data_IF_738107957744
#
_entry.id   IF_738107957744
#
_cell.length_a   1.000
_cell.length_b   1.000
_cell.length_c   1.000
_cell.angle_alpha   90.00
_cell.angle_beta   90.00
_cell.angle_gamma   90.00
#
_symmetry.space_group_name_H-M   'P 1'
#
loop_
_entity.id
_entity.type
_entity.pdbx_description
1 polymer ?
#
# COMPACT_ATOMS: atom_id res chain seq x y z
N UNK A 1 0.96 9.25 -8.08
CA UNK A 1 0.11 10.08 -7.37
C UNK A 1 1.54 10.31 -5.86
N UNK A 2 1.75 10.87 -5.54
CA UNK A 2 2.85 11.10 -4.42
C UNK A 2 1.81 11.00 -3.21
N UNK A 3 1.85 10.53 -2.21
CA UNK A 3 0.52 10.58 -1.10
C UNK A 3 1.14 11.60 0.04
N UNK A 4 0.45 12.00 0.59
CA UNK A 4 0.49 13.74 1.23
C UNK A 4 1.02 12.76 2.92
N UNK A 5 0.52 11.48 3.42
CA UNK A 5 1.17 11.18 4.43
C UNK A 5 1.45 9.46 3.70
N UNK A 6 2.34 8.55 4.32
CA UNK A 6 2.82 7.39 4.37
C UNK A 6 3.07 6.87 5.42
N UNK A 7 3.39 5.64 5.36
CA UNK A 7 3.76 4.51 6.52
C UNK A 7 5.36 4.99 6.29
N UNK A 8 5.89 4.86 7.88
CA UNK A 8 7.55 4.80 8.07
C UNK A 8 7.81 4.29 9.72
N UNK A 9 7.82 3.50 9.54
CA UNK A 9 8.69 2.60 10.73
C UNK A 9 7.53 2.53 11.88
N UNK A 10 5.97 1.85 10.90
CA UNK A 10 5.22 1.81 11.64
C UNK A 10 4.22 3.25 11.92
N UNK A 11 4.84 4.18 11.73
CA UNK A 11 3.94 5.56 12.15
C UNK A 11 3.28 6.21 11.03
N UNK A 12 2.50 6.60 10.80
CA UNK A 12 2.34 7.39 9.78
C UNK A 12 3.00 8.83 9.88
N UNK A 13 3.73 9.36 8.57
CA UNK A 13 4.64 10.17 8.22
C UNK A 13 4.33 11.46 7.09
N UNK A 14 4.18 12.19 7.45
CA UNK A 14 4.50 13.05 6.17
C UNK A 14 6.07 13.77 6.47
N UNK A 15 6.20 14.73 4.92
CA UNK A 15 7.89 14.84 4.99
C UNK A 15 7.42 16.92 4.59
N UNK A 16 9.00 17.09 5.33
CA UNK A 16 8.52 18.92 5.00
C UNK A 16 9.28 19.00 3.80
N UNK A 17 9.66 18.35 2.70
CA UNK A 17 9.64 18.89 1.49
C UNK A 17 8.29 18.84 0.60
N UNK A 18 7.45 18.50 0.98
CA UNK A 18 6.28 18.27 0.42
C UNK A 18 5.47 19.66 1.46
N UNK A 19 5.49 19.44 2.81
CA UNK A 19 5.02 20.63 3.50
C UNK A 19 4.91 21.87 3.16
N UNK A 20 6.71 22.24 2.57
CA UNK A 20 7.25 23.49 2.27
C UNK A 20 6.24 23.87 0.61
N UNK A 21 6.56 22.40 -0.16
CA UNK A 21 5.78 22.89 -1.42
C UNK A 21 4.24 23.56 -1.24
N UNK A 22 3.47 22.67 -0.51
CA UNK A 22 1.72 22.67 -0.52
C UNK A 22 1.67 24.19 0.10
N UNK A 23 2.52 24.33 0.98
CA UNK A 23 2.24 25.88 1.88
C UNK A 23 2.78 26.79 1.60
N UNK A 24 3.62 26.92 0.32
CA UNK A 24 4.03 27.98 -0.21
C UNK A 24 5.67 28.43 0.43
N UNK A 25 6.25 27.31 0.93
CA UNK A 25 7.47 27.94 2.13
C UNK A 25 8.56 27.36 1.57
N UNK A 26 9.79 28.19 1.52
CA UNK A 26 10.95 27.99 1.45
C UNK A 26 11.43 26.62 2.33
N UNK A 27 11.60 25.45 1.71
CA UNK A 27 12.29 24.72 2.54
C UNK A 27 13.51 24.71 3.54
N UNK A 28 15.02 25.32 3.11
CA UNK A 28 15.42 25.63 4.20
C UNK A 28 15.38 26.18 5.40
N UNK A 29 14.16 27.16 5.27
CA UNK A 29 13.40 28.33 6.83
C UNK A 29 12.60 27.55 7.02
N UNK A 30 12.13 26.20 6.54
CA UNK A 30 11.39 25.49 7.64
C UNK A 30 11.63 24.52 8.10
N UNK A 31 12.89 23.86 7.52
CA UNK A 31 13.71 23.11 7.96
C UNK A 31 14.28 23.94 9.44
N UNK A 32 14.56 25.01 9.29
CA UNK A 32 15.37 26.00 10.07
C UNK A 32 14.35 26.30 10.99
N UNK A 33 13.48 26.29 11.06
CA UNK A 33 12.27 26.70 11.79
C UNK A 33 12.05 25.58 12.96
N UNK A 34 11.62 24.23 12.38
CA UNK A 34 11.54 23.13 13.22
C UNK A 34 12.84 23.42 13.97
N UNK A 35 14.02 22.99 13.42
CA UNK A 35 14.93 23.03 14.50
C UNK A 35 14.95 23.94 15.58
N UNK A 36 14.61 25.55 15.37
CA UNK A 36 14.84 26.63 16.36
C UNK A 36 13.68 25.74 16.98
N UNK A 37 12.65 25.84 16.61
CA UNK A 37 10.88 25.82 18.11
C UNK A 37 10.64 24.44 18.39
N UNK A 38 11.23 23.53 17.95
CA UNK A 38 10.96 22.36 18.03
C UNK A 38 12.11 21.24 18.24
N UNK A 39 12.96 21.60 18.70
CA UNK A 39 14.22 20.89 18.37
C UNK A 39 14.66 20.22 19.72
N UNK A 40 14.02 20.64 20.75
CA UNK A 40 13.82 19.31 21.86
C UNK A 40 12.99 18.24 21.61
N UNK A 41 12.15 18.27 20.43
CA UNK A 41 11.22 17.16 20.00
C UNK A 41 11.50 16.42 19.13
N UNK A 42 12.58 16.58 18.73
CA UNK A 42 13.28 15.85 17.48
C UNK A 42 13.67 14.51 18.09
N UNK A 43 13.15 13.45 17.20
CA UNK A 43 13.75 12.31 17.65
C UNK A 43 13.27 11.73 19.25
N UNK A 44 12.61 12.55 20.09
CA UNK A 44 12.00 12.22 21.30
C UNK A 44 10.67 12.20 20.97
N UNK A 45 10.78 10.56 22.32
CA UNK A 45 8.93 10.25 22.22
C UNK A 45 8.02 10.93 23.02
N UNK A 46 6.71 11.12 22.92
CA UNK A 46 6.53 12.42 23.82
C UNK A 46 5.04 10.95 24.69
N UNK A 47 5.36 11.26 25.56
CA UNK A 47 4.52 10.49 26.80
C UNK A 47 3.11 10.76 26.70
N UNK A 48 2.88 12.26 26.25
CA UNK A 48 1.49 13.41 26.10
C UNK A 48 1.44 12.52 24.81
N UNK A 49 1.79 11.91 23.76
CA UNK A 49 1.74 11.49 22.57
C UNK A 49 1.45 10.48 22.34
N UNK A 50 0.96 9.67 23.80
CA UNK A 50 1.05 7.79 23.54
C UNK A 50 2.21 7.38 23.19
N UNK A 51 3.30 7.93 22.99
CA UNK A 51 4.78 7.40 23.26
C UNK A 51 5.30 7.81 21.46
N UNK A 52 4.42 7.98 20.66
CA UNK A 52 5.20 8.76 18.96
C UNK A 52 5.89 9.22 19.21
N UNK A 53 6.97 9.86 18.49
CA UNK A 53 7.72 10.48 18.36
C UNK A 53 6.87 11.85 17.57
N UNK A 54 7.16 13.45 17.35
CA UNK A 54 7.20 14.33 16.43
C UNK A 54 8.06 14.37 15.55
N UNK A 55 9.18 14.45 15.32
CA UNK A 55 10.04 14.82 14.35
C UNK A 55 10.99 14.08 13.95
N UNK A 56 11.55 13.53 12.72
CA UNK A 56 12.59 13.02 12.88
C UNK A 56 13.44 13.46 11.92
N UNK A 57 14.46 13.16 11.65
CA UNK A 57 16.00 13.63 10.66
C UNK A 57 15.97 12.57 9.78
N UNK A 58 15.75 13.39 8.56
CA UNK A 58 16.20 12.52 7.01
C UNK A 58 16.43 13.26 5.90
N UNK A 59 16.75 12.43 4.80
CA UNK A 59 17.25 12.85 3.85
C UNK A 59 16.76 12.63 2.84
N UNK A 60 16.69 13.63 1.37
CA UNK A 60 15.95 13.07 0.31
C UNK A 60 17.85 13.57 -0.62
N UNK A 61 17.38 12.70 -1.83
CA UNK A 61 18.06 12.71 -3.07
C UNK A 61 17.40 13.72 -4.45
N UNK A 62 18.51 15.13 -4.26
CA UNK A 62 18.35 15.73 -5.70
C UNK A 62 19.72 15.71 -6.63
N UNK A 63 19.29 16.12 -7.81
CA UNK A 63 20.92 16.08 -8.67
C UNK A 63 22.24 15.17 -7.82
N UNK A 64 21.95 13.67 -7.56
CA UNK A 64 22.87 12.94 -6.76
C UNK A 64 23.30 13.46 -5.61
N UNK A 65 22.82 14.37 -5.10
CA UNK A 65 23.13 15.25 -3.57
C UNK A 65 22.08 14.82 -2.60
N UNK A 66 22.26 14.57 -1.46
CA UNK A 66 21.68 14.27 -0.21
C UNK A 66 21.27 15.57 0.46
N UNK A 67 20.13 15.85 0.53
CA UNK A 67 19.71 17.34 1.23
C UNK A 67 19.03 16.49 2.77
N UNK A 68 19.19 17.88 3.54
CA UNK A 68 18.35 17.13 4.99
C UNK A 68 16.62 17.38 4.63
N UNK A 69 16.26 16.71 5.33
CA UNK A 69 14.89 16.96 5.37
C UNK A 69 14.13 16.44 6.84
N UNK A 70 13.28 16.27 7.50
CA UNK A 70 12.28 16.70 8.43
C UNK A 70 11.05 15.44 8.00
N UNK A 71 11.09 13.88 8.42
CA UNK A 71 9.81 13.53 8.31
C UNK A 71 8.90 14.04 9.74
N UNK A 72 7.55 13.69 9.63
CA UNK A 72 6.52 14.39 10.54
C UNK A 72 5.46 13.66 10.81
N UNK A 73 5.21 13.06 11.95
CA UNK A 73 3.61 12.43 12.49
C UNK A 73 3.05 13.50 12.13
N UNK A 74 1.17 13.04 12.58
CA UNK A 74 0.09 14.14 12.62
C UNK A 74 0.36 15.30 13.52
N UNK A 75 1.18 15.01 14.98
CA UNK A 75 1.49 16.18 15.86
C UNK A 75 2.26 16.64 15.93
N UNK A 76 3.65 16.14 15.45
CA UNK A 76 4.74 17.26 14.84
C UNK A 76 4.07 17.88 13.35
N UNK A 77 3.51 17.31 12.23
CA UNK A 77 2.87 18.38 11.23
C UNK A 77 1.53 19.25 12.33
N UNK A 78 0.92 18.36 13.20
CA UNK A 78 -0.09 19.86 13.37
C UNK A 78 0.61 21.08 14.42
N UNK A 79 1.84 21.01 14.97
CA UNK A 79 2.48 21.80 16.14
C UNK A 79 3.36 22.64 14.87
N UNK A 80 3.59 22.00 13.68
CA UNK A 80 4.37 22.85 12.44
C UNK A 80 3.33 24.16 11.95
N UNK A 81 2.49 23.40 11.93
CA UNK A 81 1.31 24.37 10.76
C UNK A 81 0.25 25.24 10.92
N UNK A 82 0.31 24.89 12.21
CA UNK A 82 -0.85 25.84 13.51
C UNK A 82 -0.40 27.57 12.53
N UNK A 83 0.62 27.79 12.74
CA UNK A 83 1.10 29.59 12.82
C UNK A 83 0.81 29.75 10.79
N UNK A 84 0.53 28.47 10.16
CA UNK A 84 0.23 28.64 8.75
C UNK A 84 -1.33 29.75 8.41
N UNK A 85 -1.16 30.89 7.64
CA UNK A 85 -2.61 31.08 7.98
C UNK A 85 -3.24 30.92 6.35
N UNK A 86 -3.91 31.56 5.83
CA UNK A 86 -4.89 32.11 4.87
C UNK A 86 -5.35 30.55 4.20
N UNK A 87 -6.56 30.98 3.20
CA UNK A 87 -7.61 29.42 2.61
C UNK A 87 -6.78 28.60 1.67
N UNK A 88 -6.06 28.54 1.21
CA UNK A 88 -5.00 27.55 0.38
C UNK A 88 -4.22 27.18 1.61
N UNK A 89 -3.71 27.36 2.79
CA UNK A 89 -3.50 26.81 4.11
C UNK A 89 -4.35 25.98 5.05
N UNK A 90 -5.79 26.66 5.07
CA UNK A 90 -6.85 25.53 5.26
C UNK A 90 -7.19 24.53 4.64
N UNK A 91 -7.20 24.63 3.40
CA UNK A 91 -7.50 23.43 2.35
C UNK A 91 -6.33 22.45 2.63
N UNK A 92 -4.95 22.45 2.73
CA UNK A 92 -4.05 21.90 2.94
C UNK A 92 -4.24 20.79 4.44
N UNK A 93 -4.00 21.70 5.20
CA UNK A 93 -4.55 21.72 6.47
C UNK A 93 -5.55 20.25 6.66
N UNK A 94 -6.80 20.56 5.82
CA UNK A 94 -7.69 19.58 5.74
C UNK A 94 -7.57 18.42 5.41
N UNK A 95 -6.95 18.51 3.81
CA UNK A 95 -6.38 17.20 2.94
C UNK A 95 -5.28 16.07 4.30
N UNK A 96 -4.34 17.20 4.24
CA UNK A 96 -3.26 16.44 5.45
C UNK A 96 -3.96 15.76 6.92
N UNK A 97 -5.04 16.18 7.74
CA UNK A 97 -5.44 15.63 8.36
C UNK A 97 -6.38 14.84 7.55
N UNK A 98 -6.99 14.57 6.69
CA UNK A 98 -7.68 13.44 6.17
C UNK A 98 -6.75 12.37 5.89
N UNK A 99 -5.52 12.22 5.39
CA UNK A 99 -4.35 11.42 5.23
C UNK A 99 -4.24 10.79 6.43
N UNK A 100 -3.65 11.40 7.24
CA UNK A 100 -3.18 11.19 8.82
C UNK A 100 -4.39 10.33 9.27
N UNK A 101 -5.47 10.92 8.99
CA UNK A 101 -6.88 9.70 9.55
C UNK A 101 -6.74 8.20 9.24
N UNK A 102 -7.03 8.71 7.73
CA UNK A 102 -6.25 7.30 6.85
C UNK A 102 -5.48 6.42 6.96
N UNK A 103 -3.93 6.78 7.15
CA UNK A 103 -3.43 6.28 7.04
C UNK A 103 -3.03 5.52 8.60
N UNK A 104 -3.40 6.02 9.84
CA UNK A 104 -3.53 5.49 11.51
C UNK A 104 -4.39 4.70 11.41
N UNK A 105 -5.79 4.43 10.73
CA UNK A 105 -6.76 4.09 10.15
C UNK A 105 -6.58 2.39 10.14
N UNK A 106 -5.62 2.83 8.86
CA UNK A 106 -5.06 1.53 8.12
C UNK A 106 -4.16 0.64 9.04
N UNK A 107 -3.29 1.61 10.31
CA UNK A 107 -1.94 1.10 11.19
C UNK A 107 -2.68 0.28 12.52
N UNK A 108 -3.87 0.70 12.53
CA UNK A 108 -4.81 0.06 13.58
C UNK A 108 -5.40 -0.68 12.90
N UNK A 109 -5.50 -1.19 11.74
CA UNK A 109 -6.29 -2.14 11.38
C UNK A 109 -5.67 -3.00 11.16
N UNK A 110 -4.40 -3.21 10.54
CA UNK A 110 -2.99 -3.82 10.93
C UNK A 110 -2.56 -4.88 12.23
N UNK A 111 -2.85 -3.92 13.47
CA UNK A 111 -2.38 -4.21 14.44
C UNK A 111 -3.86 -5.64 15.05
N UNK A 112 -5.01 -5.20 14.43
CA UNK A 112 -5.81 -5.39 15.17
C UNK A 112 -6.09 -7.11 15.09
N UNK A 113 -6.39 -8.20 15.65
CA UNK A 113 -6.40 -9.50 15.65
C UNK A 113 -7.04 -10.21 14.14
N UNK A 114 -7.91 -9.61 14.17
CA UNK A 114 -8.57 -9.08 12.34
C UNK A 114 -7.64 -9.71 11.39
N UNK A 115 -6.83 -8.58 11.11
CA UNK A 115 -5.68 -8.70 10.23
C UNK A 115 -4.87 -9.80 10.36
N UNK A 116 -4.32 -10.36 11.26
CA UNK A 116 -3.44 -11.28 11.46
C UNK A 116 -4.43 -13.00 11.10
N UNK A 117 -5.29 -12.89 11.43
CA UNK A 117 -6.47 -13.52 11.35
C UNK A 117 -6.13 -14.11 9.94
N UNK A 118 -6.94 -12.90 9.55
CA UNK A 118 -7.21 -12.85 7.37
C UNK A 118 -5.58 -13.21 6.71
N UNK A 119 -4.51 -12.43 7.05
CA UNK A 119 -3.69 -13.01 6.66
C UNK A 119 -3.06 -14.09 6.99
N UNK A 120 -3.10 -14.99 7.62
CA UNK A 120 -3.06 -16.31 8.17
C UNK A 120 -3.89 -17.44 7.19
N UNK A 121 -5.29 -17.01 7.17
CA UNK A 121 -5.97 -17.48 6.23
C UNK A 121 -5.51 -17.48 4.72
N UNK A 122 -5.59 -16.69 4.38
CA UNK A 122 -4.89 -15.76 3.00
C UNK A 122 -4.04 -16.98 2.60
N UNK A 123 -2.91 -17.36 3.83
CA UNK A 123 -1.77 -18.29 3.13
C UNK A 123 -2.02 -19.39 2.73
N UNK A 124 -3.51 -19.97 3.45
CA UNK A 124 -4.15 -21.29 3.44
C UNK A 124 -4.13 -21.51 1.51
N UNK A 125 -5.17 -20.61 1.46
CA UNK A 125 -5.94 -19.78 0.25
C UNK A 125 -5.13 -20.14 -1.08
N UNK A 126 -3.62 -19.12 -0.86
CA UNK A 126 -2.66 -19.21 -1.42
C UNK A 126 -1.83 -20.06 -1.98
N UNK A 127 -1.34 -21.27 -0.60
CA UNK A 127 -1.08 -22.51 -1.12
C UNK A 127 -1.76 -23.03 -1.83
N UNK A 128 -3.11 -23.68 -1.83
CA UNK A 128 -3.44 -24.25 -2.97
C UNK A 128 -4.22 -23.71 -3.73
N UNK A 129 -4.03 -22.57 -4.57
CA UNK A 129 -3.81 -21.52 -5.78
C UNK A 129 -2.43 -22.03 -6.25
N UNK A 130 -1.81 -22.10 -5.82
CA UNK A 130 -0.12 -22.11 -6.31
C UNK A 130 -0.05 -23.71 -6.69
N UNK A 131 -0.78 -24.92 -5.57
CA UNK A 131 -0.84 -26.29 -6.21
C UNK A 131 -1.29 -26.04 -7.44
N UNK A 132 -2.24 -25.82 -7.83
CA UNK A 132 -3.56 -25.45 -8.86
C UNK A 132 -3.02 -25.20 -10.05
N UNK A 133 -1.95 -23.95 -10.15
CA UNK A 133 -1.30 -23.34 -11.00
C UNK A 133 0.47 -24.03 -11.52
N UNK A 134 0.83 -25.33 -10.31
CA UNK A 134 1.86 -26.22 -10.29
C UNK A 134 1.44 -27.32 -11.30
N UNK A 135 -0.10 -27.36 -11.75
CA UNK A 135 -0.69 -28.39 -11.91
C UNK A 135 -0.98 -27.81 -13.14
N UNK A 136 -1.23 -26.51 -13.68
CA UNK A 136 -1.63 -25.85 -14.76
C UNK A 136 -0.04 -26.39 -15.91
N UNK A 137 1.22 -25.73 -15.05
CA UNK A 137 2.55 -25.72 -15.52
C UNK A 137 2.68 -26.68 -16.18
N UNK A 138 2.55 -28.03 -15.16
CA UNK A 138 2.92 -29.12 -16.63
C UNK A 138 1.89 -29.90 -16.84
N UNK A 139 0.63 -28.91 -16.92
CA UNK A 139 -0.25 -29.34 -18.38
C UNK A 139 -0.16 -28.78 -19.32
N UNK A 140 0.46 -27.49 -19.28
CA UNK A 140 0.88 -26.59 -20.41
C UNK A 140 2.45 -26.75 -21.19
N UNK A 141 2.91 -27.51 -20.22
CA UNK A 141 4.40 -28.04 -20.70
C UNK A 141 3.69 -29.45 -21.94
N UNK A 142 3.21 -30.49 -21.25
CA UNK A 142 1.92 -31.17 -22.34
C UNK A 142 1.73 -30.67 -23.66
N UNK A 143 0.80 -29.21 -23.17
CA UNK A 143 0.51 -28.43 -25.04
C UNK A 143 1.63 -28.03 -25.51
N UNK A 144 2.88 -28.06 -25.18
CA UNK A 144 4.05 -27.65 -25.96
C UNK A 144 4.87 -26.12 -25.53
N UNK A 145 4.48 -25.52 -24.24
CA UNK A 145 4.49 -24.17 -23.68
C UNK A 145 5.89 -24.53 -23.62
N UNK A 146 7.01 -23.47 -24.29
CA UNK A 146 8.20 -23.44 -23.25
C UNK A 146 8.26 -22.84 -22.87
N UNK A 147 7.38 -21.75 -22.06
CA UNK A 147 7.87 -20.65 -20.95
C UNK A 147 6.54 -21.26 -20.07
N UNK A 148 6.26 -22.39 -19.83
CA UNK A 148 5.11 -23.16 -18.52
C UNK A 148 5.14 -22.49 -16.78
N UNK A 149 6.79 -22.08 -17.36
CA UNK A 149 7.23 -21.35 -15.52
C UNK A 149 6.68 -20.18 -15.14
N UNK A 150 6.62 -19.26 -16.25
CA UNK A 150 6.19 -17.74 -16.31
C UNK A 150 4.86 -17.96 -15.72
N UNK A 151 3.88 -18.99 -15.71
CA UNK A 151 2.32 -19.00 -15.70
C UNK A 151 2.44 -18.44 -14.06
N UNK A 152 3.35 -19.17 -13.14
CA UNK A 152 3.10 -18.52 -11.43
C UNK A 152 3.36 -17.08 -11.41
N UNK A 153 4.18 -16.47 -12.03
CA UNK A 153 4.25 -14.63 -12.15
C UNK A 153 3.48 -14.10 -12.79
N UNK A 154 2.79 -14.77 -13.77
CA UNK A 154 1.25 -14.42 -14.63
C UNK A 154 0.62 -14.14 -13.39
N UNK A 155 -0.37 -15.15 -12.91
CA UNK A 155 -1.43 -15.39 -12.51
C UNK A 155 -0.82 -14.29 -10.80
N UNK A 156 -0.08 -14.58 -10.46
CA UNK A 156 0.03 -13.63 -9.16
C UNK A 156 0.45 -12.04 -9.03
N UNK A 157 0.75 -11.95 -10.76
CA UNK A 157 0.40 -10.26 -11.16
C UNK A 157 -0.94 -10.00 -11.28
N UNK A 158 -1.96 -10.93 -12.02
CA UNK A 158 -3.16 -10.94 -12.14
C UNK A 158 -3.68 -10.91 -11.24
N UNK A 159 -3.52 -11.50 -9.85
CA UNK A 159 -4.39 -11.72 -8.76
C UNK A 159 -4.13 -10.20 -8.02
N UNK A 160 -2.71 -9.94 -7.63
CA UNK A 160 -2.33 -8.79 -7.27
C UNK A 160 -2.83 -7.45 -7.59
N UNK A 161 -2.71 -7.14 -8.85
CA UNK A 161 -3.58 -6.26 -9.75
C UNK A 161 -4.87 -5.84 -9.76
N UNK A 162 -6.04 -7.15 -9.63
CA UNK A 162 -7.30 -7.58 -9.56
C UNK A 162 -7.77 -6.77 -8.03
N UNK A 163 -6.85 -7.51 -7.15
CA UNK A 163 -7.08 -6.83 -5.56
C UNK A 163 -6.47 -5.25 -5.24
N UNK A 164 -5.74 -4.73 -6.30
CA UNK A 164 -5.40 -3.32 -6.05
C UNK A 164 -4.09 -3.28 -5.13
N UNK A 165 -3.24 -4.18 -5.09
CA UNK A 165 -1.86 -4.23 -4.40
C UNK A 165 -0.83 -4.23 -4.77
N UNK A 166 -0.02 -3.38 -4.62
CA UNK A 166 1.36 -3.64 -4.90
C UNK A 166 2.44 -4.54 -3.98
N UNK A 167 2.10 -4.02 -2.60
CA UNK A 167 2.79 -5.51 -1.73
C UNK A 167 1.89 -5.88 -0.33
N UNK A 168 2.35 -7.03 -0.71
CA UNK A 168 1.06 -7.71 0.01
C UNK A 168 0.77 -7.38 2.17
N UNK A 169 2.14 -6.75 1.96
CA UNK A 169 2.56 -6.80 3.42
C UNK A 169 1.97 -5.39 3.77
N UNK A 170 1.31 -4.45 2.78
CA UNK A 170 1.10 -3.07 2.90
C UNK A 170 0.02 -3.33 2.35
N UNK A 171 -0.84 -4.26 2.40
CA UNK A 171 -2.30 -4.16 2.09
C UNK A 171 -3.35 -4.12 3.72
N UNK A 172 -4.49 -3.37 3.14
CA UNK A 172 -5.53 -3.62 4.42
C UNK A 172 -6.17 -5.23 4.06
N UNK A 173 -7.35 -5.37 5.45
CA UNK A 173 -7.97 -6.77 5.42
C UNK A 173 -8.73 -6.29 3.93
N UNK A 174 -9.53 -5.37 3.92
CA UNK A 174 -10.37 -5.45 2.84
C UNK A 174 -9.65 -5.88 1.76
N UNK A 175 -8.17 -5.26 1.05
CA UNK A 175 -7.61 -5.77 0.27
C UNK A 175 -7.07 -6.86 0.15
N UNK A 176 -6.71 -7.36 0.98
CA UNK A 176 -6.42 -8.92 1.68
C UNK A 176 -7.81 -9.73 1.42
N UNK A 177 -8.69 -9.50 2.11
CA UNK A 177 -10.07 -10.42 1.49
C UNK A 177 -10.25 -10.30 -0.04
N UNK A 178 -10.07 -9.39 -0.78
CA UNK A 178 -9.78 -9.15 -2.12
C UNK A 178 -9.20 -10.01 -2.75
N UNK A 179 -7.83 -9.90 -2.25
CA UNK A 179 -6.84 -11.15 -2.93
C UNK A 179 -7.17 -12.21 -2.50
N UNK A 180 -7.44 -12.92 -1.63
CA UNK A 180 -8.19 -14.20 -1.46
C UNK A 180 -9.21 -14.82 -2.54
N UNK A 181 -10.26 -13.74 -2.58
CA UNK A 181 -11.43 -13.82 -3.46
C UNK A 181 -10.86 -14.32 -4.93
N UNK A 182 -9.58 -12.78 -5.34
CA UNK A 182 -9.00 -13.81 -6.89
C UNK A 182 -8.60 -15.03 -6.67
N UNK A 183 -7.55 -15.02 -5.48
CA UNK A 183 -6.93 -16.08 -5.56
C UNK A 183 -7.75 -17.84 -5.97
N UNK A 184 -9.11 -17.56 -5.17
CA UNK A 184 -9.53 -18.57 -4.93
C UNK A 184 -10.54 -18.77 -6.68
N UNK A 185 -11.03 -17.63 -6.87
CA UNK A 185 -11.47 -17.78 -8.42
C UNK A 185 -10.41 -18.41 -9.34
N UNK A 186 -9.22 -17.85 -9.27
CA UNK A 186 -7.95 -18.66 -10.14
C UNK A 186 -7.74 -19.97 -10.22
N UNK A 187 -7.63 -20.04 -8.62
CA UNK A 187 -8.03 -22.02 -8.56
C UNK A 187 -9.12 -22.86 -8.99
N UNK A 188 -9.97 -22.17 -9.50
CA UNK A 188 -11.37 -23.05 -9.36
C UNK A 188 -11.47 -22.67 -10.82
N UNK A 189 -11.01 -21.81 -11.43
CA UNK A 189 -11.10 -21.48 -13.48
C UNK A 189 -10.25 -22.01 -13.64
N UNK A 190 -8.75 -22.33 -12.98
CA UNK A 190 -7.81 -23.39 -13.57
C UNK A 190 -7.75 -24.83 -13.45
N UNK A 191 -8.71 -25.30 -12.38
CA UNK A 191 -9.03 -26.63 -12.27
C UNK A 191 -10.15 -27.32 -12.98
N UNK A 192 -11.07 -26.38 -13.15
CA UNK A 192 -12.14 -26.55 -14.09
C UNK A 192 -12.03 -26.48 -16.20
N UNK A 193 -11.16 -25.56 -15.82
CA UNK A 193 -10.47 -25.34 -17.31
C UNK A 193 -9.20 -26.80 -17.60
N UNK A 194 -8.52 -26.98 -17.13
CA UNK A 194 -7.38 -28.38 -16.92
C UNK A 194 -8.36 -29.66 -17.35
N UNK A 195 -9.67 -29.87 -16.36
CA UNK A 195 -10.81 -31.10 -16.21
C UNK A 195 -11.40 -31.11 -17.81
N UNK A 196 -11.98 -29.64 -18.05
CA UNK A 196 -12.41 -29.26 -19.57
C UNK A 196 -11.57 -29.40 -20.54
N UNK A 197 -10.40 -29.78 -20.63
CA UNK A 197 -9.13 -29.86 -21.34
C UNK A 197 -8.99 -28.61 -22.21
N UNK A 198 -9.33 -27.74 -22.11
CA UNK A 198 -9.12 -26.44 -22.64
C UNK A 198 -7.81 -26.13 -23.13
N UNK A 199 -7.01 -25.63 -24.09
CA UNK A 199 -6.17 -24.90 -23.95
C UNK A 199 -5.38 -23.76 -23.06
N UNK A 200 -3.95 -23.77 -22.02
CA UNK A 200 -3.62 -23.10 -21.20
C UNK A 200 -4.20 -21.56 -21.25
N UNK A 201 -4.07 -21.39 -22.63
CA UNK A 201 -4.20 -19.55 -22.94
C UNK A 201 -5.64 -19.19 -22.71
N UNK A 202 -6.57 -20.13 -22.89
CA UNK A 202 -7.66 -20.25 -23.21
C UNK A 202 -8.59 -19.63 -21.24
N UNK A 203 -7.96 -20.90 -20.24
CA UNK A 203 -8.09 -20.80 -19.09
C UNK A 203 -7.68 -19.24 -18.39
N UNK A 204 -6.51 -19.00 -18.98
CA UNK A 204 -6.13 -17.76 -18.42
C UNK A 204 -7.02 -16.69 -18.88
N UNK A 205 -7.40 -16.38 -20.28
CA UNK A 205 -8.74 -15.67 -20.23
C UNK A 205 -9.91 -16.03 -20.33
N UNK A 206 -9.93 -17.19 -19.48
CA UNK A 206 -11.22 -17.21 -18.69
C UNK A 206 -11.43 -16.90 -17.46
N UNK A 207 -10.35 -17.26 -16.79
CA UNK A 207 -10.08 -16.49 -15.30
C UNK A 207 -9.75 -14.93 -15.36
N UNK A 208 -9.17 -14.36 -16.12
CA UNK A 208 -9.04 -12.66 -16.70
C UNK A 208 -10.69 -11.84 -16.49
N UNK A 209 -10.86 -12.88 -17.40
CA UNK A 209 -12.73 -12.43 -17.74
C UNK A 209 -13.95 -12.31 -16.43
N UNK A 210 -13.45 -13.22 -15.67
CA UNK A 210 -14.11 -14.10 -14.44
C UNK A 210 -13.60 -12.60 -13.23
N UNK A 211 -12.00 -12.66 -13.20
CA UNK A 211 -11.56 -11.27 -11.99
C UNK A 211 -12.00 -9.74 -12.59
N UNK A 212 -12.18 -9.69 -13.83
CA UNK A 212 -12.74 -8.34 -14.11
C UNK A 212 -13.99 -8.51 -13.53
N UNK A 213 -14.80 -9.28 -13.96
CA UNK A 213 -16.36 -9.32 -13.98
C UNK A 213 -16.63 -9.42 -12.70
N UNK A 214 -15.45 -9.82 -11.24
CA UNK A 214 -15.72 -9.82 -10.34
C UNK A 214 -15.68 -8.71 -9.62
N UNK A 215 -14.09 -8.07 -10.24
CA UNK A 215 -14.14 -6.39 -9.90
C UNK A 215 -15.48 -5.21 -10.14
N UNK A 216 -16.12 -5.58 -11.34
CA UNK A 216 -16.91 -4.66 -11.58
C UNK A 216 -18.15 -5.06 -10.98
N UNK A 217 -18.44 -5.92 -10.30
CA UNK A 217 -19.71 -6.42 -9.45
C UNK A 217 -19.18 -6.09 -8.39
N UNK A 218 -18.22 -6.15 -7.45
CA UNK A 218 -18.15 -5.99 -6.65
C UNK A 218 -17.26 -4.52 -6.40
N UNK A 219 -17.75 -3.76 -7.12
CA UNK A 219 -17.54 -1.88 -6.98
C UNK A 219 -15.43 -2.18 -6.79
N UNK A 220 -14.60 -3.04 -6.85
CA UNK A 220 -13.61 -2.60 -6.49
C UNK A 220 -12.25 -1.14 -7.46
N UNK A 221 -13.46 -0.66 -8.31
CA UNK A 221 -12.27 0.23 -8.33
C UNK A 221 -12.04 1.10 -7.68
N UNK A 222 -10.75 1.97 -8.01
CA UNK A 222 -10.42 2.93 -6.89
C UNK A 222 -10.99 4.24 -7.45
N UNK A 223 -12.02 4.96 -6.89
CA UNK A 223 -12.17 6.09 -6.38
C UNK A 223 -11.02 6.88 -6.28
#
# INVERSE_FOLDING_TARGET
MNELVYLKNDEAVCDSLQVAEKFGKRHDKLIAEIRRMYGELIGKRGVQNGGAKFFFESTYENRGKRYPMFLMTRDGFSLLVMGFTGKEALEWKLQYIRAFNQMENFIREKSTQMWIETRKAGKFTRKAETDTIQKLVEYAKGQGSSHAEMLYMTYTRLANKMAGINKRDEATVMQLNNLSLMENIILHEVDLGIMQGKHYQEIYRACKKRLEAVKDLAYLEAV
#
